data_IF_006468321391
#
_entry.id   IF_006468321391
#
_cell.length_a   1.000
_cell.length_b   1.000
_cell.length_c   1.000
_cell.angle_alpha   90.00
_cell.angle_beta   90.00
_cell.angle_gamma   90.00
#
_symmetry.space_group_name_H-M   'P 1'
#
loop_
_entity.id
_entity.type
_entity.pdbx_description
1 polymer ?
#
# COMPACT_ATOMS: atom_id res chain seq x y z
N UNK A 1 28.07 2.98 23.51
CA UNK A 1 26.98 2.99 23.08
C UNK A 1 27.14 2.52 21.34
N UNK A 2 25.78 1.66 21.06
CA UNK A 2 25.96 1.29 19.80
C UNK A 2 25.07 2.36 19.12
N UNK A 3 25.60 3.05 17.74
CA UNK A 3 24.92 3.59 16.51
C UNK A 3 23.67 3.29 16.27
N UNK A 4 23.39 1.89 16.17
CA UNK A 4 21.98 1.40 15.65
C UNK A 4 20.89 1.89 16.90
N UNK A 5 21.75 1.23 18.33
CA UNK A 5 20.73 1.72 19.21
C UNK A 5 20.20 3.25 19.37
N UNK A 6 21.45 4.82 18.89
CA UNK A 6 21.06 5.54 18.87
C UNK A 6 20.16 5.94 17.81
N UNK A 7 20.63 5.46 16.41
CA UNK A 7 19.86 6.07 15.00
C UNK A 7 18.23 5.43 15.73
N UNK A 8 18.29 4.01 16.21
CA UNK A 8 16.64 3.58 16.62
C UNK A 8 16.30 4.23 17.18
N UNK A 9 16.20 5.19 18.09
CA UNK A 9 16.15 6.00 18.97
C UNK A 9 15.13 7.21 18.56
N UNK A 10 16.27 7.52 17.62
CA UNK A 10 16.04 9.18 16.53
C UNK A 10 15.29 8.74 16.09
N UNK A 11 14.82 7.93 14.83
CA UNK A 11 14.85 7.79 13.42
C UNK A 11 13.07 7.17 14.22
N UNK A 12 12.69 6.71 15.71
CA UNK A 12 11.42 6.95 16.84
C UNK A 12 10.45 8.54 17.06
N UNK A 13 12.00 9.32 16.87
CA UNK A 13 11.35 10.86 17.02
C UNK A 13 10.63 11.69 16.08
N UNK A 14 9.76 12.94 16.78
CA UNK A 14 9.56 13.71 15.55
C UNK A 14 10.50 14.32 14.70
N UNK A 15 10.42 14.71 13.63
CA UNK A 15 11.00 15.47 12.41
C UNK A 15 11.58 16.38 13.10
N UNK A 16 10.66 17.36 14.04
CA UNK A 16 11.84 18.40 14.29
C UNK A 16 12.25 18.63 15.77
N UNK A 17 12.13 17.24 16.54
CA UNK A 17 13.12 16.87 17.62
C UNK A 17 14.47 16.18 17.48
N UNK A 18 14.33 15.34 16.19
CA UNK A 18 15.42 14.53 15.48
C UNK A 18 16.78 15.33 15.84
N UNK A 19 16.86 16.28 15.46
CA UNK A 19 18.12 17.22 15.12
C UNK A 19 18.50 18.04 16.36
N UNK A 20 17.66 17.82 17.93
CA UNK A 20 18.21 18.66 18.70
C UNK A 20 18.15 17.55 19.87
N UNK A 21 17.68 15.84 19.53
CA UNK A 21 18.45 15.08 20.00
C UNK A 21 19.52 14.18 19.98
N UNK A 22 19.61 14.28 18.09
CA UNK A 22 20.96 13.89 17.55
C UNK A 22 21.97 14.73 17.91
N UNK A 23 21.86 16.02 18.21
CA UNK A 23 23.08 16.79 18.86
C UNK A 23 23.71 16.56 19.96
N UNK A 24 22.47 16.59 20.91
CA UNK A 24 22.76 15.68 22.16
C UNK A 24 23.46 14.74 21.89
N UNK A 25 23.22 13.61 21.65
CA UNK A 25 23.75 12.22 21.48
C UNK A 25 24.56 12.46 21.04
N UNK A 26 25.17 13.09 20.07
CA UNK A 26 26.76 13.21 19.39
C UNK A 26 27.77 13.84 20.86
N UNK A 27 26.89 14.95 21.39
CA UNK A 27 27.43 15.63 21.93
C UNK A 27 28.06 14.64 23.37
N UNK A 28 27.08 13.55 23.95
CA UNK A 28 27.16 12.64 25.22
C UNK A 28 28.23 11.62 24.41
N UNK A 29 28.18 11.19 23.46
CA UNK A 29 29.36 10.22 22.84
C UNK A 29 30.70 11.29 23.06
N UNK A 30 30.80 12.79 22.59
CA UNK A 30 32.81 13.20 22.90
C UNK A 30 32.12 13.25 24.15
N UNK A 31 31.54 13.26 25.13
CA UNK A 31 32.06 12.62 26.62
C UNK A 31 32.26 11.86 26.90
N UNK A 32 32.03 10.68 26.42
CA UNK A 32 32.28 9.34 26.70
C UNK A 32 33.97 9.24 26.07
N UNK A 33 34.68 9.90 25.16
CA UNK A 33 35.72 9.89 24.78
C UNK A 33 35.60 9.37 23.15
N UNK A 34 34.13 9.06 22.85
CA UNK A 34 33.99 8.19 21.14
C UNK A 34 34.15 9.26 20.36
N UNK A 35 35.27 9.99 19.57
CA UNK A 35 34.88 10.79 18.49
C UNK A 35 33.80 10.20 17.02
N UNK A 36 34.84 8.70 17.06
CA UNK A 36 33.86 8.45 15.96
C UNK A 36 32.43 7.62 15.97
N UNK A 37 32.16 7.27 17.07
CA UNK A 37 30.45 7.22 17.08
C UNK A 37 29.68 8.95 16.80
N UNK A 38 30.40 9.61 17.87
CA UNK A 38 30.18 11.00 17.34
C UNK A 38 29.46 11.93 16.12
N UNK A 39 30.87 11.31 14.91
CA UNK A 39 30.88 11.51 13.79
C UNK A 39 29.82 11.06 13.25
N UNK A 40 29.59 9.62 13.24
CA UNK A 40 28.15 9.08 12.50
C UNK A 40 27.29 9.29 12.92
N UNK A 41 26.69 9.81 14.33
CA UNK A 41 25.92 10.37 15.20
C UNK A 41 25.23 11.65 14.21
N UNK A 42 26.43 12.48 14.22
CA UNK A 42 26.14 13.91 13.71
C UNK A 42 25.99 13.53 11.95
N UNK A 43 26.26 12.77 11.59
CA UNK A 43 26.28 12.50 10.08
C UNK A 43 24.51 12.14 9.50
N UNK A 44 23.76 11.49 10.84
CA UNK A 44 22.48 10.92 10.24
C UNK A 44 21.64 12.08 9.93
N UNK A 45 21.08 11.92 9.15
CA UNK A 45 19.75 13.45 8.72
C UNK A 45 18.33 12.85 8.87
N UNK A 46 17.72 14.17 9.49
CA UNK A 46 16.53 14.20 9.46
C UNK A 46 15.92 13.38 8.35
N UNK A 47 14.80 12.74 8.59
CA UNK A 47 13.60 11.92 7.95
C UNK A 47 12.91 12.97 7.19
N UNK A 48 12.51 12.23 5.72
CA UNK A 48 10.96 12.95 5.63
C UNK A 48 10.11 13.17 6.47
N UNK A 49 8.70 13.59 6.00
CA UNK A 49 7.49 13.13 6.78
C UNK A 49 7.01 11.61 6.65
N UNK A 50 6.69 11.29 5.14
CA UNK A 50 6.42 9.86 5.06
C UNK A 50 7.40 9.10 5.32
N UNK A 51 8.41 9.53 5.25
CA UNK A 51 9.74 8.34 6.15
C UNK A 51 9.45 8.10 7.36
N UNK A 52 9.57 9.40 8.07
CA UNK A 52 8.77 9.20 9.40
C UNK A 52 7.77 8.53 10.07
N UNK A 53 6.25 8.47 9.07
CA UNK A 53 5.50 7.86 9.38
C UNK A 53 5.79 6.22 9.27
N UNK A 54 6.29 5.61 7.70
CA UNK A 54 6.71 4.44 7.62
C UNK A 54 7.58 4.52 8.77
N UNK A 55 8.38 4.92 9.31
CA UNK A 55 9.50 3.99 10.28
C UNK A 55 8.51 3.91 11.80
N UNK A 56 7.71 5.03 12.26
CA UNK A 56 6.14 4.62 12.97
C UNK A 56 5.77 3.51 13.02
N UNK A 57 5.16 3.31 12.25
CA UNK A 57 4.74 2.01 11.81
C UNK A 57 5.49 1.13 11.93
N UNK A 58 6.62 0.67 11.34
CA UNK A 58 7.43 -0.30 11.52
C UNK A 58 7.40 -0.46 13.06
N UNK A 59 8.02 0.63 13.96
CA UNK A 59 8.57 0.62 15.29
C UNK A 59 7.10 0.30 16.28
N UNK A 60 5.76 0.83 15.88
CA UNK A 60 4.68 0.76 16.64
C UNK A 60 3.72 -0.93 16.36
N UNK A 61 3.77 -1.05 14.95
CA UNK A 61 3.32 -1.81 14.71
C UNK A 61 4.28 -4.12 14.38
N UNK A 62 5.21 -3.73 14.94
CA UNK A 62 6.38 -5.26 14.56
C UNK A 62 5.57 -6.20 14.45
N UNK A 63 4.56 -6.29 14.81
CA UNK A 63 3.89 -7.70 14.20
C UNK A 63 3.30 -7.37 12.65
N UNK A 64 3.24 -6.25 12.11
CA UNK A 64 2.75 -6.45 10.63
C UNK A 64 4.07 -6.16 10.06
N UNK A 65 5.25 -6.47 10.08
CA UNK A 65 6.32 -5.97 9.51
C UNK A 65 6.73 -7.56 8.77
N UNK A 66 6.25 -8.60 9.46
CA UNK A 66 6.96 -10.12 8.97
C UNK A 66 5.54 -10.36 7.72
N UNK A 67 4.30 -10.11 8.45
CA UNK A 67 2.86 -10.36 7.17
C UNK A 67 3.39 -9.82 5.85
N UNK A 68 3.69 -8.76 6.15
CA UNK A 68 3.99 -7.80 4.64
C UNK A 68 4.96 -7.92 3.92
N UNK A 69 6.80 -8.74 4.60
CA UNK A 69 7.71 -9.31 4.23
C UNK A 69 7.41 -10.61 2.93
N UNK A 70 6.81 -11.11 3.99
CA UNK A 70 6.31 -12.70 3.61
C UNK A 70 5.79 -12.53 2.16
N UNK A 71 4.45 -11.63 2.43
CA UNK A 71 3.56 -11.43 1.15
C UNK A 71 4.16 -10.90 0.07
N UNK A 72 5.27 -10.00 0.15
CA UNK A 72 5.99 -9.22 -0.55
C UNK A 72 7.28 -10.47 -1.57
N UNK A 73 7.53 -11.54 -0.81
CA UNK A 73 8.24 -13.01 -0.79
C UNK A 73 7.08 -14.12 -1.68
N UNK A 74 5.92 -13.69 -1.04
CA UNK A 74 4.51 -14.70 -2.03
C UNK A 74 4.37 -14.22 -4.10
N UNK A 75 4.91 -12.76 -3.53
CA UNK A 75 4.66 -12.00 -4.78
C UNK A 75 5.71 -12.26 -5.92
N UNK A 76 6.89 -11.76 -5.99
CA UNK A 76 7.94 -12.19 -6.22
C UNK A 76 8.08 -13.74 -6.30
N UNK A 77 7.16 -14.89 -5.54
CA UNK A 77 7.89 -16.00 -6.44
C UNK A 77 6.80 -16.49 -7.16
N UNK A 78 4.85 -15.91 -6.98
CA UNK A 78 4.33 -15.99 -8.30
C UNK A 78 4.94 -15.51 -9.37
N UNK A 79 5.18 -14.29 -9.23
CA UNK A 79 6.12 -13.43 -10.65
C UNK A 79 6.93 -14.32 -11.47
N UNK A 80 8.33 -15.21 -10.54
CA UNK A 80 9.20 -16.31 -11.28
C UNK A 80 8.54 -17.46 -11.56
N UNK A 81 7.39 -17.76 -10.91
CA UNK A 81 6.89 -19.11 -11.49
C UNK A 81 5.70 -18.53 -12.53
N UNK A 82 5.26 -17.47 -13.06
CA UNK A 82 4.29 -16.87 -13.94
C UNK A 82 2.92 -17.08 -13.27
N UNK A 83 2.62 -17.55 -12.68
CA UNK A 83 1.12 -17.77 -11.53
C UNK A 83 0.50 -16.74 -11.98
N UNK A 84 -0.41 -16.79 -13.08
CA UNK A 84 -1.26 -15.96 -13.72
C UNK A 84 -2.65 -15.94 -12.69
N UNK A 85 -2.48 -16.89 -12.09
CA UNK A 85 -3.95 -16.94 -11.36
C UNK A 85 -3.59 -16.69 -9.34
N UNK A 86 -2.42 -17.15 -8.81
CA UNK A 86 -1.84 -16.42 -7.44
C UNK A 86 -1.69 -14.96 -7.58
N UNK A 87 -0.84 -14.38 -8.98
CA UNK A 87 -0.56 -13.17 -8.99
C UNK A 87 -2.00 -12.40 -8.26
N UNK A 88 -3.04 -12.84 -9.17
CA UNK A 88 -4.33 -12.01 -9.10
C UNK A 88 -4.83 -12.04 -7.91
N UNK A 89 -4.94 -13.22 -6.97
CA UNK A 89 -4.88 -13.45 -5.66
C UNK A 89 -4.47 -12.64 -4.53
N UNK A 90 -2.86 -12.52 -5.06
CA UNK A 90 -2.07 -11.86 -3.96
C UNK A 90 -2.32 -10.07 -4.04
N UNK A 91 -2.30 -9.90 -5.75
CA UNK A 91 -2.03 -8.30 -5.93
C UNK A 91 -3.67 -7.87 -5.28
N UNK A 92 -4.83 -8.85 -5.14
CA UNK A 92 -5.94 -8.01 -3.74
C UNK A 92 -5.59 -8.26 -2.73
N UNK A 93 -5.02 -8.82 -2.21
CA UNK A 93 -4.50 -8.94 -0.70
C UNK A 93 -3.34 -7.83 -0.30
N UNK A 94 -2.60 -7.86 -1.69
CA UNK A 94 -1.65 -6.09 -1.83
C UNK A 94 -2.27 -5.36 -1.43
N UNK A 95 -3.56 -5.09 -2.08
CA UNK A 95 -3.96 -3.63 -2.12
C UNK A 95 -5.11 -3.57 -1.26
N UNK A 96 -5.24 -4.24 -0.17
CA UNK A 96 -6.20 -4.68 1.06
C UNK A 96 -4.87 -4.55 2.62
N UNK A 97 -3.85 -5.17 2.77
CA UNK A 97 -2.62 -4.53 3.57
C UNK A 97 -2.52 -3.39 3.54
N UNK A 98 -2.22 -3.03 2.22
CA UNK A 98 -1.44 -1.66 2.15
C UNK A 98 -2.26 -0.80 2.70
N UNK A 99 -3.66 -0.19 1.69
CA UNK A 99 -4.56 0.78 2.50
C UNK A 99 -4.86 0.31 3.73
N UNK A 100 -4.91 -0.80 4.72
CA UNK A 100 -5.45 -0.69 6.03
C UNK A 100 -3.43 -0.39 6.87
N UNK A 101 -2.33 -0.31 6.07
CA UNK A 101 -1.38 0.10 7.09
C UNK A 101 -1.47 1.10 6.75
N UNK A 102 -1.51 2.12 5.45
CA UNK A 102 -1.72 3.32 5.34
C UNK A 102 -2.64 4.16 6.35
N UNK A 103 -3.77 3.57 6.21
CA UNK A 103 -4.71 4.03 7.38
C UNK A 103 -4.34 4.18 8.67
N UNK A 104 -3.58 2.92 9.65
CA UNK A 104 -2.91 3.16 10.46
C UNK A 104 -1.27 3.39 10.96
N UNK A 105 -1.28 4.01 9.80
CA UNK A 105 0.00 5.20 9.76
C UNK A 105 -0.10 6.04 9.84
N UNK A 106 -1.39 6.75 9.28
CA UNK A 106 -2.01 8.02 9.31
C UNK A 106 -2.85 8.00 11.07
N UNK A 107 -3.19 7.17 10.99
CA UNK A 107 -3.58 7.36 12.83
C UNK A 107 -2.16 7.37 13.46
N UNK A 108 -1.46 6.45 13.66
CA UNK A 108 -0.31 6.59 14.48
C UNK A 108 0.60 7.69 14.45
N UNK A 109 0.60 8.73 13.04
CA UNK A 109 1.09 9.83 13.06
C UNK A 109 0.07 10.94 14.02
N UNK A 110 -1.29 10.80 14.33
CA UNK A 110 -2.24 11.18 14.90
C UNK A 110 -1.86 11.69 16.02
N UNK A 111 -1.76 10.52 16.90
CA UNK A 111 -1.38 9.72 17.87
C UNK A 111 -0.11 10.24 18.47
N UNK A 112 0.72 10.13 17.58
CA UNK A 112 1.88 11.00 18.02
C UNK A 112 2.16 12.16 17.88
N UNK A 113 0.84 13.32 17.84
CA UNK A 113 0.47 14.55 17.63
C UNK A 113 0.97 15.21 16.43
N UNK A 114 1.33 14.64 15.27
CA UNK A 114 0.93 15.51 13.93
C UNK A 114 0.43 14.49 12.89
N UNK A 115 -0.78 14.64 13.12
CA UNK A 115 -2.03 14.35 12.00
C UNK A 115 -1.63 14.63 10.32
N UNK A 116 -1.48 13.67 9.40
CA UNK A 116 -0.91 13.63 8.45
C UNK A 116 -2.20 13.66 7.40
N UNK A 117 -2.03 14.34 6.37
CA UNK A 117 -3.29 14.39 5.06
C UNK A 117 -2.45 13.43 4.25
N UNK A 118 -3.58 13.18 3.15
CA UNK A 118 -3.18 11.81 2.19
C UNK A 118 -2.12 12.30 1.75
N UNK A 119 -1.17 13.16 1.15
CA UNK A 119 -0.04 13.06 0.17
C UNK A 119 0.78 12.39 1.03
N UNK A 120 1.38 12.40 2.51
CA UNK A 120 1.72 11.70 2.89
C UNK A 120 1.45 10.08 3.04
N UNK A 121 0.46 10.21 3.52
CA UNK A 121 -0.45 8.54 3.28
C UNK A 121 -0.05 7.81 2.44
N UNK A 122 0.06 8.75 1.12
CA UNK A 122 0.23 7.82 -0.67
C UNK A 122 2.04 7.84 -0.25
N UNK A 123 2.77 8.62 0.26
CA UNK A 123 4.33 8.31 -0.02
C UNK A 123 4.47 7.36 1.08
N UNK A 124 3.64 6.67 2.42
CA UNK A 124 3.77 5.41 3.10
C UNK A 124 3.56 4.57 2.03
N UNK A 125 2.13 4.24 1.50
CA UNK A 125 1.63 3.44 0.38
C UNK A 125 2.37 3.15 -0.29
N UNK A 126 3.39 4.29 -1.66
CA UNK A 126 3.88 3.94 -2.16
C UNK A 126 5.45 2.98 -1.45
N UNK A 127 5.76 3.77 -0.52
CA UNK A 127 6.95 2.84 0.32
C UNK A 127 6.95 1.36 0.56
N UNK A 128 6.14 1.05 0.58
CA UNK A 128 5.11 -0.20 1.05
C UNK A 128 5.03 -0.96 -0.13
N UNK A 129 4.67 -0.61 -1.52
CA UNK A 129 4.52 -1.10 -2.82
C UNK A 129 5.93 -1.72 -3.13
N UNK A 130 7.29 -0.39 -2.78
CA UNK A 130 8.83 -1.06 -2.88
C UNK A 130 9.11 -1.92 -1.99
N UNK A 131 8.67 -1.84 -0.78
CA UNK A 131 8.80 -3.01 0.36
C UNK A 131 9.05 -4.39 -0.73
N UNK A 132 7.42 -4.66 -1.29
CA UNK A 132 6.62 -5.79 -1.36
C UNK A 132 7.43 -6.03 -2.98
N UNK A 133 7.60 -4.86 -3.76
CA UNK A 133 8.78 -4.99 -5.17
C UNK A 133 9.69 -5.83 -4.90
N UNK A 134 11.07 -5.09 -3.81
CA UNK A 134 11.91 -5.55 -3.97
C UNK A 134 13.19 -5.98 -2.62
N UNK A 135 13.32 -6.84 -2.14
CA UNK A 135 13.86 -7.44 -1.14
C UNK A 135 14.71 -6.67 -0.35
N UNK A 136 15.66 -5.87 -1.43
CA UNK A 136 16.44 -4.10 -0.74
C UNK A 136 15.69 -3.65 0.11
N UNK A 137 14.73 -2.79 -0.70
CA UNK A 137 13.53 -2.17 0.43
C UNK A 137 12.92 -2.67 1.14
N UNK A 138 12.51 -4.12 1.16
CA UNK A 138 11.90 -4.91 2.55
C UNK A 138 12.57 -4.44 3.22
N UNK A 139 13.86 -4.73 3.63
CA UNK A 139 15.19 -4.55 4.69
C UNK A 139 15.09 -3.37 4.92
N UNK A 140 15.62 -2.56 4.25
CA UNK A 140 15.81 -0.36 4.63
C UNK A 140 14.47 -0.66 5.38
N UNK A 141 12.93 -0.81 4.77
CA UNK A 141 11.52 -0.43 5.38
C UNK A 141 11.48 -1.08 6.83
N UNK A 142 11.89 -2.50 6.73
CA UNK A 142 12.01 -3.43 8.01
C UNK A 142 13.03 -2.64 9.10
N UNK A 143 14.02 -2.14 8.83
CA UNK A 143 14.77 -1.50 9.81
C UNK A 143 14.41 -0.26 10.16
N UNK A 144 13.45 0.54 9.93
CA UNK A 144 12.19 1.54 10.70
C UNK A 144 13.59 3.08 10.51
N UNK A 145 14.12 2.93 9.88
CA UNK A 145 15.41 4.04 9.51
C UNK A 145 15.51 5.32 8.61
N UNK A 146 14.60 4.84 7.17
CA UNK A 146 14.07 5.40 6.19
C UNK A 146 14.07 6.78 6.58
N UNK A 147 15.20 7.96 5.60
CA UNK A 147 15.16 8.93 5.50
C UNK A 147 14.53 9.88 4.42
N UNK A 148 13.95 9.22 3.22
CA UNK A 148 13.40 9.98 1.98
C UNK A 148 12.15 8.15 2.06
N UNK A 149 11.10 8.42 1.64
CA UNK A 149 10.14 7.19 1.18
C UNK A 149 11.05 6.50 0.11
N UNK A 150 9.83 5.89 -0.02
CA UNK A 150 11.17 4.52 -1.12
C UNK A 150 10.04 4.62 -2.55
N UNK A 151 10.38 4.62 -3.28
CA UNK A 151 9.43 4.33 -4.51
C UNK A 151 10.00 2.89 -5.66
N UNK A 152 8.67 2.39 -5.62
CA UNK A 152 8.81 1.12 -6.31
C UNK A 152 9.63 1.68 -8.22
N UNK A 153 10.75 1.44 -8.36
CA UNK A 153 11.29 1.32 -9.54
C UNK A 153 10.83 0.30 -10.79
N UNK A 154 10.17 0.47 -11.27
CA UNK A 154 9.35 -0.35 -12.05
C UNK A 154 9.90 -0.40 -13.44
N UNK A 155 11.49 -0.85 -13.68
CA UNK A 155 11.87 -0.98 -15.22
C UNK A 155 12.74 0.39 -15.35
N UNK A 156 13.74 -0.12 -16.07
CA UNK A 156 15.32 0.22 -16.36
C UNK A 156 16.15 0.06 -14.80
N UNK A 157 17.38 -0.26 -14.58
CA UNK A 157 18.15 0.46 -13.46
C UNK A 157 18.64 2.16 -13.50
N UNK A 158 17.85 2.92 -12.95
CA UNK A 158 18.24 4.22 -12.50
C UNK A 158 19.76 4.21 -11.78
N UNK A 159 20.50 5.17 -12.63
CA UNK A 159 21.71 4.63 -12.61
C UNK A 159 22.33 5.29 -10.85
N UNK A 160 23.06 4.57 -10.70
CA UNK A 160 23.66 4.55 -9.65
C UNK A 160 23.73 6.26 -8.67
N UNK A 161 23.02 6.79 -7.40
CA UNK A 161 23.43 8.04 -7.22
C UNK A 161 24.63 8.56 -6.76
N UNK A 162 25.68 7.52 -6.96
CA UNK A 162 26.85 7.90 -6.13
C UNK A 162 27.78 8.01 -7.27
N UNK A 163 27.33 8.39 -8.69
CA UNK A 163 27.72 8.72 -10.02
C UNK A 163 27.70 10.50 -10.17
N UNK A 164 26.95 10.53 -9.48
CA UNK A 164 26.21 12.34 -10.03
C UNK A 164 27.45 13.18 -9.42
N UNK A 165 27.88 12.62 -8.72
CA UNK A 165 29.04 13.84 -8.33
C UNK A 165 30.60 13.64 -8.51
N UNK A 166 30.60 12.73 -9.75
CA UNK A 166 31.50 12.93 -10.55
C UNK A 166 31.49 13.44 -11.72
N UNK A 167 31.40 14.93 -11.47
CA UNK A 167 31.74 15.85 -13.23
C UNK A 167 32.83 15.46 -13.78
N UNK A 168 33.48 15.37 -14.99
CA UNK A 168 34.58 15.26 -15.97
C UNK A 168 34.46 16.65 -15.84
N UNK A 169 35.94 16.73 -15.91
CA UNK A 169 36.59 17.83 -15.72
C UNK A 169 36.95 18.47 -17.73
N UNK A 170 36.60 18.88 -17.92
CA UNK A 170 36.56 18.73 -19.32
C UNK A 170 37.81 19.90 -19.50
N UNK A 171 38.95 19.83 -20.25
CA UNK A 171 40.20 20.33 -20.24
C UNK A 171 39.61 21.47 -21.20
N UNK A 172 40.40 22.37 -21.25
CA UNK A 172 40.50 23.66 -21.83
C UNK A 172 40.99 23.62 -23.33
N UNK A 173 40.07 23.32 -24.67
CA UNK A 173 40.70 23.12 -26.05
C UNK A 173 41.23 24.45 -26.76
N UNK A 174 42.37 24.12 -26.57
CA UNK A 174 43.05 25.70 -27.23
C UNK A 174 43.02 26.04 -28.85
N UNK A 175 41.83 27.09 -29.07
CA UNK A 175 41.84 27.28 -30.16
C UNK A 175 43.25 28.14 -31.28
N UNK A 176 43.73 27.83 -31.88
CA UNK A 176 45.08 27.95 -33.31
C UNK A 176 44.69 29.37 -33.78
N UNK A 177 45.44 29.99 -33.35
CA UNK A 177 45.85 31.42 -34.59
C UNK A 177 47.20 31.01 -35.70
N UNK A 178 46.94 31.42 -36.70
CA UNK A 178 46.68 32.41 -37.75
C UNK A 178 46.43 31.67 -39.19
N UNK A 179 46.13 32.77 -40.29
CA UNK A 179 46.58 33.63 -41.02
C UNK A 179 45.74 34.47 -42.10
N UNK A 180 45.56 35.02 -42.87
CA UNK A 180 44.63 36.33 -42.59
C UNK A 180 44.11 36.86 -44.21
N UNK A 181 43.61 38.23 -44.22
CA UNK A 181 43.45 38.66 -45.51
C UNK A 181 41.72 38.60 -46.10
N UNK A 182 40.99 39.36 -46.63
CA UNK A 182 40.82 40.87 -45.56
C UNK A 182 39.46 41.37 -45.67
N UNK A 183 38.78 42.42 -45.69
CA UNK A 183 38.75 43.61 -45.68
C UNK A 183 38.65 44.80 -45.18
N UNK A 184 37.43 45.39 -45.41
CA UNK A 184 37.18 46.88 -44.65
C UNK A 184 35.52 47.25 -44.82
N UNK A 185 35.29 48.52 -44.48
CA UNK A 185 35.30 49.66 -43.72
C UNK A 185 34.43 49.69 -42.77
N UNK A 186 34.63 50.09 -42.30
CA UNK A 186 33.12 51.20 -40.41
C UNK A 186 33.04 52.68 -40.16
N UNK A 187 34.69 52.44 -39.28
CA UNK A 187 34.67 53.65 -38.37
C UNK A 187 33.86 53.87 -36.74
N UNK A 188 34.19 54.87 -35.83
CA UNK A 188 34.30 55.70 -35.52
C UNK A 188 34.80 56.49 -34.21
N UNK A 189 35.73 57.22 -34.04
CA UNK A 189 36.41 58.16 -32.51
C UNK A 189 35.78 57.61 -31.37
N UNK A 190 36.58 57.86 -30.34
CA UNK A 190 37.84 58.36 -29.55
C UNK A 190 36.54 59.33 -28.57
N UNK A 191 37.10 59.61 -27.30
CA UNK A 191 38.54 59.82 -26.92
C UNK A 191 38.69 60.36 -25.73
N UNK A 192 39.51 60.93 -24.72
CA UNK A 192 40.20 60.39 -23.77
C UNK A 192 40.90 61.36 -22.97
N UNK A 193 40.67 61.65 -21.15
CA UNK A 193 41.09 62.21 -20.22
C UNK A 193 40.34 62.10 -19.26
N UNK A 194 40.69 62.13 -17.92
CA UNK A 194 41.98 62.22 -17.00
C UNK A 194 41.82 62.17 -15.79
N UNK A 195 43.02 61.42 -14.68
CA UNK A 195 42.53 61.50 -13.27
C UNK A 195 43.22 62.57 -12.51
N UNK A 196 43.69 62.72 -11.65
CA UNK A 196 44.49 61.37 -10.76
C UNK A 196 43.90 61.08 -8.88
N UNK A 197 44.73 60.44 -8.52
CA UNK A 197 45.11 60.18 -7.04
C UNK A 197 44.22 59.51 -6.24
N UNK A 198 44.79 58.70 -4.82
CA UNK A 198 45.85 58.72 -4.43
C UNK A 198 45.79 57.69 -3.83
N UNK A 199 46.61 57.05 -3.36
CA UNK A 199 46.93 55.28 -2.30
C UNK A 199 48.29 55.83 -1.39
N UNK A 200 48.26 54.72 -0.43
CA UNK A 200 47.47 53.82 0.41
C UNK A 200 48.11 54.16 1.85
N UNK A 201 47.59 52.81 2.78
CA UNK A 201 48.50 51.77 3.47
C UNK A 201 48.06 52.28 5.32
N UNK A 202 47.97 51.51 6.08
CA UNK A 202 47.59 51.53 7.59
C UNK A 202 48.95 51.02 8.03
N UNK A 203 49.48 50.84 9.20
CA UNK A 203 47.90 50.57 10.61
C UNK A 203 48.55 50.96 11.93
N UNK A 204 47.65 50.99 13.10
CA UNK A 204 48.39 50.50 14.16
C UNK A 204 46.98 49.81 15.45
N UNK A 205 47.42 49.78 16.60
CA UNK A 205 46.91 48.70 17.76
C UNK A 205 47.44 50.06 18.77
N UNK A 206 46.15 49.78 19.80
CA UNK A 206 46.61 49.80 21.18
C UNK A 206 46.19 50.87 21.86
N UNK A 207 45.42 50.00 23.36
CA UNK A 207 45.47 50.94 24.51
C UNK A 207 44.60 51.73 25.40
N UNK A 208 43.55 51.77 26.04
CA UNK A 208 43.61 52.16 27.54
C UNK A 208 43.03 53.42 28.01
N UNK A 209 41.91 53.05 28.91
CA UNK A 209 41.51 53.52 29.85
C UNK A 209 40.16 53.08 30.51
N UNK A 210 39.79 52.50 31.79
CA UNK A 210 40.11 52.54 33.10
C UNK A 210 39.18 52.62 34.73
N UNK A 211 39.62 52.49 35.60
CA UNK A 211 39.21 52.58 36.81
C UNK A 211 37.54 51.75 37.30
N UNK A 212 37.34 51.62 38.31
CA UNK A 212 38.05 50.41 39.53
C UNK A 212 36.72 49.52 39.63
N UNK A 213 36.67 49.01 40.50
CA UNK A 213 37.02 49.20 42.07
C UNK A 213 37.09 47.60 42.83
N UNK A 214 37.43 48.09 44.68
CA UNK A 214 36.76 46.64 45.24
C UNK A 214 36.82 47.24 46.59
N UNK A 215 35.91 46.84 47.24
CA UNK A 215 36.21 45.33 48.69
C UNK A 215 34.84 44.67 48.40
N UNK A 216 35.35 43.45 48.88
CA UNK A 216 35.48 42.50 49.94
C UNK A 216 35.05 42.52 51.27
N UNK A 217 34.76 41.65 51.40
CA UNK A 217 34.13 40.83 53.27
C UNK A 217 32.77 39.64 53.07
N UNK A 218 33.20 38.79 53.35
CA UNK A 218 33.47 37.68 54.50
C UNK A 218 32.57 37.79 55.60
N UNK A 219 32.52 36.27 56.19
CA UNK A 219 31.61 35.85 56.92
C UNK A 219 30.80 34.57 56.60
N UNK A 220 30.77 33.40 57.02
CA UNK A 220 30.77 32.57 58.20
C UNK A 220 29.48 32.73 58.89
N UNK A 221 28.58 31.71 59.49
CA UNK A 221 29.13 30.49 59.84
C UNK A 221 27.76 29.73 60.22
N UNK A 222 28.14 27.88 60.20
CA UNK A 222 27.00 27.50 60.80
C UNK A 222 25.32 27.18 61.18
N UNK A 223 24.24 26.62 61.45
CA UNK A 223 24.55 25.06 61.91
C UNK A 223 22.94 24.83 62.19
N UNK A 224 22.89 23.34 61.90
CA UNK A 224 21.87 22.18 62.42
C UNK A 224 20.30 23.40 61.78
N UNK A 225 19.10 22.00 61.84
CA UNK A 225 19.06 20.23 62.00
C UNK A 225 17.75 20.53 63.05
N UNK A 226 16.85 20.23 62.68
CA UNK A 226 15.63 19.80 63.13
C UNK A 226 14.21 19.43 62.50
N UNK A 227 13.34 18.55 62.29
CA UNK A 227 13.11 17.85 62.83
C UNK A 227 11.73 18.58 63.72
N UNK A 228 10.14 18.30 62.79
CA UNK A 228 9.04 18.20 63.78
C UNK A 228 7.68 18.16 62.23
N UNK A 229 6.91 16.64 62.92
CA UNK A 229 5.97 16.97 62.30
C UNK A 229 5.04 17.52 63.32
N UNK A 230 3.61 18.18 63.10
CA UNK A 230 2.43 17.09 63.59
C UNK A 230 1.56 17.14 62.76
N UNK A 231 0.09 16.14 63.23
CA UNK A 231 -1.23 16.18 62.75
C UNK A 231 -1.74 17.55 62.52
N UNK A 232 -2.91 17.41 61.45
CA UNK A 232 -3.81 18.56 61.89
C UNK A 232 -4.96 18.11 60.43
N UNK A 233 -5.93 17.34 61.10
CA UNK A 233 -7.54 17.13 60.55
C UNK A 233 -7.99 18.28 59.53
N UNK A 234 -9.12 18.46 58.45
CA UNK A 234 -10.07 18.41 57.98
C UNK A 234 -10.50 18.74 56.58
N UNK A 235 -11.59 18.15 56.24
CA UNK A 235 -12.93 18.71 55.29
C UNK A 235 -13.51 19.52 55.59
N UNK A 236 -13.96 20.79 54.76
CA UNK A 236 -15.62 21.37 54.84
C UNK A 236 -16.03 21.00 53.31
N UNK A 237 -16.70 20.12 53.12
CA UNK A 237 -17.85 19.86 51.99
C UNK A 237 -18.81 20.68 52.14
N UNK A 238 -18.97 21.82 50.64
CA UNK A 238 -20.74 22.55 51.10
C UNK A 238 -21.18 22.50 49.71
N UNK A 239 -22.36 22.56 49.97
CA UNK A 239 -23.33 22.98 48.63
C UNK A 239 -24.29 24.03 48.63
N UNK A 240 -25.17 24.21 47.87
CA UNK A 240 -26.57 24.77 48.33
C UNK A 240 -26.07 26.23 47.90
N UNK A 241 -27.08 27.63 47.33
CA UNK A 241 -28.03 26.96 46.63
C UNK A 241 -27.89 28.29 45.68
N UNK A 242 -28.31 28.27 44.14
CA UNK A 242 -29.24 28.36 42.98
C UNK A 242 -29.91 29.78 42.79
N UNK A 243 -29.96 30.31 41.82
CA UNK A 243 -31.09 31.05 41.27
C UNK A 243 -30.68 30.68 39.38
N UNK A 244 -31.78 30.44 38.82
CA UNK A 244 -31.87 30.72 37.04
C UNK A 244 -33.36 31.81 36.87
N UNK A 245 -33.22 31.90 35.31
CA UNK A 245 -33.42 31.01 34.31
C UNK A 245 -32.50 32.02 33.18
N UNK A 246 -31.92 30.92 32.29
CA UNK A 246 -32.89 31.05 30.42
C UNK A 246 -32.21 30.75 29.75
N UNK A 247 -32.42 29.64 28.93
CA UNK A 247 -34.00 29.39 28.58
C UNK A 247 -33.86 28.14 27.18
N UNK A 248 -34.80 27.98 26.87
CA UNK A 248 -35.15 26.91 25.59
C UNK A 248 -35.75 25.05 25.94
N UNK A 249 -36.29 24.97 26.98
CA UNK A 249 -37.41 23.97 26.82
C UNK A 249 -37.25 22.73 25.08
N UNK A 250 -36.84 21.56 25.79
CA UNK A 250 -37.99 20.28 25.62
C UNK A 250 -39.06 20.26 24.55
N UNK A 251 -40.03 18.87 24.52
CA UNK A 251 -39.58 17.80 24.78
C UNK A 251 -39.34 16.50 24.02
N UNK A 252 -39.72 15.37 24.76
CA UNK A 252 -39.78 13.50 24.32
C UNK A 252 -40.87 13.23 25.25
N UNK A 253 -41.71 12.85 24.56
CA UNK A 253 -42.99 11.62 24.54
C UNK A 253 -43.84 10.94 23.49
N UNK A 254 -43.90 10.05 23.19
CA UNK A 254 -44.93 8.76 23.61
C UNK A 254 -46.71 9.25 23.88
N UNK A 255 -47.72 8.45 23.37
CA UNK A 255 -47.44 7.13 22.43
C UNK A 255 -48.58 7.04 21.40
N UNK A 256 -48.78 5.77 21.19
CA UNK A 256 -49.80 4.46 20.57
C UNK A 256 -51.03 5.39 20.46
N UNK A 257 -51.21 4.17 19.32
CA UNK A 257 -52.71 4.37 18.55
C UNK A 257 -52.53 3.96 17.11
N UNK A 258 -53.19 2.98 15.92
CA UNK A 258 -54.25 2.36 15.08
C UNK A 258 -53.45 2.41 13.82
N UNK A 259 -53.41 1.34 13.27
CA UNK A 259 -53.61 1.16 11.68
C UNK A 259 -54.94 1.86 11.06
N UNK A 260 -55.17 1.24 9.31
CA UNK A 260 -54.78 0.51 8.83
C UNK A 260 -53.81 0.67 7.48
N UNK A 261 -53.77 -0.59 6.61
CA UNK A 261 -53.95 -0.48 5.19
C UNK A 261 -52.98 0.58 4.32
N UNK A 262 -52.33 -0.11 2.99
CA UNK A 262 -52.27 -1.30 2.44
C UNK A 262 -52.09 -1.44 0.91
N UNK A 263 -50.74 -1.69 0.92
CA UNK A 263 -50.44 -1.89 -0.72
C UNK A 263 -49.83 -3.26 -0.86
N UNK A 264 -50.31 -4.11 -1.26
CA UNK A 264 -50.18 -5.80 -1.87
C UNK A 264 -48.75 -5.84 -2.90
N UNK A 265 -48.18 -6.66 -2.41
CA UNK A 265 -47.10 -7.66 -3.48
C UNK A 265 -48.05 -9.04 -3.67
N UNK A 266 -48.08 -9.06 -4.67
CA UNK A 266 -48.75 -10.42 -5.37
C UNK A 266 -47.58 -11.48 -5.86
N UNK A 267 -47.37 -12.65 -5.74
CA UNK A 267 -46.25 -13.75 -5.98
C UNK A 267 -47.02 -14.99 -6.77
N UNK A 268 -46.47 -15.95 -7.78
CA UNK A 268 -47.01 -16.52 -8.33
C UNK A 268 -48.19 -16.89 -9.33
N UNK A 269 -48.03 -18.21 -10.39
CA UNK A 269 -47.70 -19.31 -10.51
C UNK A 269 -47.38 -19.05 -12.35
N UNK A 270 -46.73 -19.38 -12.72
CA UNK A 270 -46.15 -21.13 -12.86
C UNK A 270 -47.27 -21.81 -13.37
N UNK A 271 -47.02 -22.12 -14.84
CA UNK A 271 -47.32 -23.43 -15.61
C UNK A 271 -47.00 -23.20 -16.80
N UNK A 272 -45.97 -24.27 -17.59
CA UNK A 272 -45.99 -25.55 -18.32
C UNK A 272 -46.71 -25.17 -19.53
N UNK A 273 -45.35 -25.58 -20.39
CA UNK A 273 -45.51 -26.34 -21.69
C UNK A 273 -43.66 -27.04 -22.51
N UNK A 274 -43.36 -27.63 -22.65
CA UNK A 274 -42.43 -28.23 -23.67
C UNK A 274 -43.49 -28.30 -24.95
N UNK A 275 -43.12 -27.77 -26.01
CA UNK A 275 -42.19 -29.06 -27.17
C UNK A 275 -41.00 -28.58 -28.07
N UNK A 276 -40.47 -29.23 -29.11
CA UNK A 276 -39.48 -29.52 -29.50
C UNK A 276 -39.05 -28.50 -30.38
N UNK A 277 -37.95 -27.96 -30.76
CA UNK A 277 -37.59 -26.96 -31.56
C UNK A 277 -35.89 -26.82 -32.13
N UNK A 278 -35.74 -28.14 -33.00
CA UNK A 278 -34.14 -28.23 -33.34
C UNK A 278 -33.61 -26.67 -34.49
N UNK A 279 -33.23 -26.04 -34.12
CA UNK A 279 -32.04 -24.51 -35.05
C UNK A 279 -30.80 -24.38 -34.25
N UNK A 280 -29.73 -24.91 -34.98
CA UNK A 280 -28.02 -24.45 -34.51
C UNK A 280 -27.85 -23.36 -35.33
N UNK A 281 -27.91 -22.09 -34.59
CA UNK A 281 -27.32 -20.89 -35.44
C UNK A 281 -25.91 -21.03 -35.90
N UNK A 282 -25.58 -21.74 -37.28
CA UNK A 282 -24.26 -22.20 -38.10
C UNK A 282 -24.08 -20.76 -38.87
N UNK A 283 -23.57 -19.77 -37.93
CA UNK A 283 -23.18 -18.72 -38.25
C UNK A 283 -21.84 -18.39 -39.12
N UNK A 284 -21.56 -18.73 -40.52
CA UNK A 284 -20.68 -18.14 -41.76
C UNK A 284 -20.77 -16.64 -41.47
N UNK A 285 -19.17 -16.60 -41.36
CA UNK A 285 -19.67 -15.03 -41.92
C UNK A 285 -19.33 -14.83 -43.52
N UNK A 286 -20.29 -13.84 -44.14
CA UNK A 286 -20.80 -13.42 -45.22
C UNK A 286 -19.47 -12.24 -45.27
N UNK A 287 -18.39 -12.20 -46.25
CA UNK A 287 -17.57 -11.05 -46.66
C UNK A 287 -18.08 -10.06 -47.27
N UNK A 288 -18.62 -8.78 -46.94
CA UNK A 288 -19.32 -7.65 -47.60
C UNK A 288 -18.06 -6.85 -48.93
N UNK A 289 -18.98 -6.68 -50.04
CA UNK A 289 -18.37 -6.85 -51.60
C UNK A 289 -17.99 -5.25 -50.75
N UNK A 290 -17.16 -4.46 -51.25
CA UNK A 290 -16.89 -2.93 -51.14
C UNK A 290 -17.60 -2.26 -52.54
N UNK A 291 -18.49 -1.22 -52.22
CA UNK A 291 -18.95 -0.98 -53.53
C UNK A 291 -18.08 -0.16 -54.64
N UNK A 292 -17.91 -0.02 -56.06
CA UNK A 292 -17.49 0.60 -56.99
C UNK A 292 -17.62 2.07 -56.87
N UNK A 293 -16.47 2.76 -57.01
CA UNK A 293 -16.18 4.22 -57.10
C UNK A 293 -15.57 3.97 -58.21
N UNK A 294 -16.92 5.28 -59.43
CA UNK A 294 -15.95 5.69 -60.71
C UNK A 294 -15.08 6.48 -60.62
N UNK A 295 -13.73 6.48 -61.81
CA UNK A 295 -13.02 7.12 -62.16
C UNK A 295 -13.40 7.70 -63.57
N UNK A 296 -13.34 8.96 -63.84
CA UNK A 296 -13.58 9.85 -65.53
C UNK A 296 -13.21 8.92 -66.41
N UNK A 297 -14.27 8.93 -67.70
CA UNK A 297 -13.87 9.13 -68.81
C UNK A 297 -13.42 10.32 -69.37
N UNK A 298 -12.09 10.56 -69.49
CA UNK A 298 -11.50 11.85 -70.38
C UNK A 298 -11.98 10.78 -71.88
N UNK A 299 -12.36 11.68 -72.86
CA UNK A 299 -12.32 11.64 -74.54
C UNK A 299 -11.12 12.04 -74.33
N UNK A 300 -10.02 11.56 -75.99
CA UNK A 300 -9.17 11.63 -76.43
C UNK A 300 -9.58 11.54 -78.10
N UNK A 301 -9.29 12.55 -79.01
CA UNK A 301 -9.61 12.08 -80.61
C UNK A 301 -8.95 11.47 -81.58
N UNK A 302 -9.72 10.68 -81.66
CA UNK A 302 -9.47 9.87 -83.00
C UNK A 302 -8.55 10.53 -84.16
N UNK A 303 -7.17 10.89 -84.28
CA UNK A 303 -6.50 10.92 -85.25
C UNK A 303 -5.93 9.74 -86.12
N UNK A 304 -6.36 9.32 -87.48
CA UNK A 304 -5.63 8.62 -88.11
C UNK A 304 -4.23 8.97 -88.28
N UNK A 305 -3.24 7.95 -88.14
CA UNK A 305 -1.91 7.88 -89.10
C UNK A 305 -2.29 7.32 -90.12
N UNK A 306 -2.14 7.80 -91.58
CA UNK A 306 -1.86 6.55 -92.70
C UNK A 306 -1.01 6.19 -93.28
N UNK A 307 -1.17 5.27 -92.34
CA UNK A 307 0.18 4.42 -92.71
C UNK A 307 -0.01 3.16 -93.98
N UNK A 308 0.56 3.69 -94.83
CA UNK A 308 0.42 2.62 -96.38
C UNK A 308 1.74 1.88 -96.58
N UNK A 309 1.69 0.35 -96.16
CA UNK A 309 2.26 -0.72 -96.49
C UNK A 309 3.55 -0.89 -95.74
N UNK A 310 3.40 -1.96 -95.30
CA UNK A 310 4.31 -3.25 -95.25
C UNK A 310 3.53 -4.90 -95.10
N UNK A 311 3.32 -5.27 -96.05
CA UNK A 311 3.05 -7.03 -96.29
C UNK A 311 4.78 -7.68 -95.88
N UNK A 312 5.08 -7.66 -94.45
CA UNK A 312 6.41 -8.24 -94.03
C UNK A 312 5.79 -9.92 -93.16
N UNK A 313 6.15 -10.54 -94.21
CA UNK A 313 5.81 -11.90 -93.86
C UNK A 313 7.33 -12.50 -92.88
N UNK A 314 7.02 -12.14 -91.28
CA UNK A 314 7.67 -12.79 -90.44
C UNK A 314 6.91 -13.89 -89.27
N UNK A 315 6.05 -14.29 -90.15
CA UNK A 315 4.91 -15.04 -88.52
C UNK A 315 5.91 -16.41 -88.30
N UNK A 316 5.41 -16.78 -87.43
CA UNK A 316 5.93 -18.38 -87.01
C UNK A 316 6.20 -18.14 -85.30
N UNK A 317 7.75 -16.79 -85.76
CA UNK A 317 8.61 -17.72 -84.17
C UNK A 317 7.64 -16.64 -83.10
N UNK A 318 8.02 -15.09 -83.23
CA UNK A 318 7.19 -14.42 -82.39
C UNK A 318 6.09 -14.63 -81.68
N UNK A 319 5.03 -15.74 -82.45
CA UNK A 319 4.12 -15.84 -82.08
C UNK A 319 3.75 -17.14 -81.33
N UNK A 320 4.45 -17.78 -81.21
CA UNK A 320 5.32 -19.17 -80.88
C UNK A 320 6.11 -18.61 -79.27
N UNK A 321 6.78 -17.56 -79.44
CA UNK A 321 7.55 -17.45 -77.97
C UNK A 321 6.20 -16.77 -77.10
N UNK A 322 5.42 -15.93 -77.48
CA UNK A 322 4.58 -15.48 -76.95
C UNK A 322 3.19 -16.64 -76.14
N UNK A 323 2.99 -17.73 -76.96
CA UNK A 323 2.22 -18.54 -76.69
C UNK A 323 2.63 -19.54 -75.74
N UNK A 324 4.28 -19.84 -76.05
CA UNK A 324 5.29 -20.06 -74.88
C UNK A 324 5.43 -19.76 -73.44
N UNK A 325 5.45 -18.14 -73.55
CA UNK A 325 5.63 -17.36 -72.35
C UNK A 325 4.34 -17.24 -71.62
N UNK A 326 2.80 -17.49 -72.43
CA UNK A 326 1.67 -17.37 -72.13
C UNK A 326 1.50 -18.81 -71.25
N UNK A 327 1.68 -19.83 -71.32
CA UNK A 327 1.91 -21.51 -70.95
C UNK A 327 2.52 -21.27 -69.95
N UNK A 328 4.03 -20.33 -69.80
CA UNK A 328 4.66 -20.72 -68.51
C UNK A 328 3.80 -20.14 -67.50
N UNK A 329 3.31 -18.91 -67.74
CA UNK A 329 2.95 -18.26 -66.41
C UNK A 329 1.52 -18.33 -66.14
N UNK A 330 0.70 -18.97 -67.17
CA UNK A 330 -0.32 -20.22 -66.79
C UNK A 330 -0.18 -21.29 -65.97
N UNK A 331 1.05 -21.74 -66.12
CA UNK A 331 1.92 -22.74 -65.29
C UNK A 331 1.76 -22.79 -63.87
N UNK A 332 2.96 -21.26 -64.13
CA UNK A 332 3.59 -20.69 -62.95
C UNK A 332 2.30 -20.13 -61.42
N UNK A 333 1.01 -19.55 -62.30
CA UNK A 333 -0.11 -19.04 -61.58
C UNK A 333 -0.88 -20.26 -61.24
N UNK A 334 -1.42 -21.27 -61.82
CA UNK A 334 -1.73 -22.69 -61.12
C UNK A 334 -0.68 -23.28 -60.05
N UNK A 335 0.40 -23.51 -60.27
CA UNK A 335 1.14 -23.66 -59.33
C UNK A 335 1.20 -23.10 -57.91
N UNK A 336 1.18 -21.62 -57.50
CA UNK A 336 0.85 -20.87 -57.15
C UNK A 336 -0.14 -20.49 -55.97
N UNK A 337 -1.46 -20.87 -57.48
CA UNK A 337 -2.35 -21.45 -56.68
C UNK A 337 -2.51 -22.22 -55.94
N UNK A 338 -2.16 -23.61 -56.22
CA UNK A 338 -2.13 -24.54 -55.06
C UNK A 338 -0.77 -24.68 -54.08
N UNK A 339 -0.22 -23.80 -53.84
CA UNK A 339 0.68 -23.12 -53.10
C UNK A 339 -0.60 -22.66 -51.83
N UNK A 340 -1.07 -21.46 -52.37
CA UNK A 340 -2.56 -20.99 -51.79
C UNK A 340 -3.28 -21.94 -50.87
N UNK A 341 -3.37 -22.60 -51.88
CA UNK A 341 -4.63 -23.36 -51.35
C UNK A 341 -3.98 -24.55 -50.36
N UNK A 342 -2.37 -25.14 -50.29
CA UNK A 342 -2.14 -26.27 -49.51
C UNK A 342 -1.54 -25.04 -48.01
N UNK A 343 -1.36 -23.89 -48.18
CA UNK A 343 -1.35 -23.07 -47.10
C UNK A 343 -2.32 -22.37 -46.17
N UNK A 344 -3.35 -22.31 -47.33
CA UNK A 344 -4.80 -22.01 -46.46
C UNK A 344 -4.75 -23.86 -45.78
N UNK A 345 -5.15 -24.07 -46.07
CA UNK A 345 -5.46 -25.61 -45.25
C UNK A 345 -4.49 -26.11 -44.48
N UNK A 346 -3.48 -25.52 -43.99
CA UNK A 346 -2.37 -25.46 -42.95
C UNK A 346 -3.18 -25.02 -42.24
N UNK A 347 -3.33 -23.41 -42.62
CA UNK A 347 -4.21 -22.41 -41.70
C UNK A 347 -5.54 -22.64 -41.01
N UNK A 348 -5.70 -23.08 -41.78
CA UNK A 348 -7.11 -23.98 -41.40
C UNK A 348 -7.34 -24.99 -40.12
N UNK A 349 -6.40 -26.02 -40.37
CA UNK A 349 -6.21 -27.18 -39.67
C UNK A 349 -5.40 -26.56 -38.08
N UNK A 350 -4.52 -25.42 -38.23
CA UNK A 350 -3.94 -24.51 -37.02
C UNK A 350 -5.36 -23.75 -36.62
N UNK A 351 -6.08 -22.96 -37.04
CA UNK A 351 -7.16 -22.72 -36.71
C UNK A 351 -7.94 -23.26 -35.90
N UNK A 352 -8.15 -24.35 -36.62
CA UNK A 352 -9.38 -25.53 -36.12
C UNK A 352 -8.77 -26.41 -34.64
N UNK A 353 -7.30 -26.15 -34.78
CA UNK A 353 -6.28 -26.98 -33.52
C UNK A 353 -6.36 -25.87 -32.30
N UNK A 354 -6.22 -24.49 -32.68
CA UNK A 354 -6.66 -23.36 -31.58
C UNK A 354 -8.05 -23.06 -31.48
N UNK A 355 -8.95 -23.12 -32.08
CA UNK A 355 -10.44 -22.89 -31.56
C UNK A 355 -10.67 -24.33 -30.33
N UNK A 356 -10.10 -25.58 -30.52
CA UNK A 356 -10.37 -26.86 -29.64
C UNK A 356 -9.64 -26.43 -28.03
N UNK A 357 -8.00 -25.57 -28.21
CA UNK A 357 -7.75 -25.90 -27.44
C UNK A 357 -8.03 -24.81 -26.18
N UNK A 358 -8.81 -23.65 -27.08
CA UNK A 358 -9.22 -22.24 -26.52
C UNK A 358 -10.71 -23.15 -25.80
N UNK A 359 -11.56 -24.06 -26.17
CA UNK A 359 -12.66 -24.57 -25.50
C UNK A 359 -11.90 -25.68 -24.20
N UNK A 360 -10.72 -25.87 -24.08
CA UNK A 360 -10.40 -27.08 -23.62
C UNK A 360 -10.21 -25.97 -22.18
N UNK A 361 -9.50 -24.92 -22.44
CA UNK A 361 -8.99 -23.97 -21.36
C UNK A 361 -10.36 -23.44 -20.81
N UNK A 362 -11.37 -22.62 -21.85
CA UNK A 362 -12.85 -22.43 -20.68
C UNK A 362 -13.30 -23.57 -20.16
N UNK A 363 -13.27 -24.73 -20.70
CA UNK A 363 -13.87 -25.93 -19.72
C UNK A 363 -12.95 -26.51 -18.33
N UNK A 364 -11.71 -25.72 -18.63
CA UNK A 364 -10.87 -25.86 -17.33
C UNK A 364 -10.85 -24.89 -16.20
N UNK A 365 -11.54 -23.27 -16.85
CA UNK A 365 -11.43 -22.11 -16.13
C UNK A 365 -13.47 -22.59 -15.96
N UNK A 366 -14.21 -23.11 -16.47
CA UNK A 366 -15.68 -23.57 -15.71
C UNK A 366 -15.38 -24.79 -14.38
N UNK A 367 -14.86 -25.39 -14.71
CA UNK A 367 -14.01 -26.43 -13.99
C UNK A 367 -13.97 -25.91 -12.66
N UNK A 368 -12.82 -25.13 -12.42
CA UNK A 368 -12.18 -24.27 -11.59
C UNK A 368 -13.23 -23.31 -10.49
N UNK A 369 -14.19 -22.71 -12.06
CA UNK A 369 -14.96 -21.95 -11.03
C UNK A 369 -16.40 -22.40 -10.44
N UNK A 370 -16.90 -23.61 -10.82
CA UNK A 370 -17.81 -24.78 -9.80
C UNK A 370 -16.71 -25.08 -8.67
N UNK A 371 -15.66 -25.60 -8.57
CA UNK A 371 -14.77 -26.01 -7.29
C UNK A 371 -14.91 -24.84 -6.06
N UNK A 372 -14.66 -23.45 -6.80
CA UNK A 372 -14.31 -22.21 -6.20
C UNK A 372 -15.82 -22.21 -5.36
N UNK A 373 -17.40 -22.23 -6.07
CA UNK A 373 -18.24 -21.99 -5.70
C UNK A 373 -18.51 -23.30 -4.55
N UNK A 374 -18.29 -24.47 -4.73
CA UNK A 374 -18.70 -25.44 -3.77
C UNK A 374 -17.86 -25.22 -2.56
N UNK A 375 -16.08 -24.69 -2.28
CA UNK A 375 -15.49 -24.52 -1.43
C UNK A 375 -16.06 -22.83 -0.58
N UNK A 376 -16.42 -22.46 -1.24
CA UNK A 376 -17.51 -21.25 -0.64
C UNK A 376 -18.65 -21.71 0.16
N UNK A 377 -19.75 -22.54 -0.48
CA UNK A 377 -20.57 -23.12 0.01
C UNK A 377 -20.22 -23.83 1.37
N UNK A 378 -19.27 -24.79 1.52
CA UNK A 378 -18.96 -25.17 2.48
C UNK A 378 -18.31 -24.47 3.80
N UNK A 379 -17.80 -24.04 3.29
CA UNK A 379 -17.10 -22.34 4.11
C UNK A 379 -18.67 -21.38 4.82
N UNK A 380 -19.34 -21.50 4.61
CA UNK A 380 -20.25 -21.03 5.04
C UNK A 380 -20.88 -21.86 6.31
N UNK A 381 -20.96 -23.28 5.57
CA UNK A 381 -21.55 -23.72 6.35
C UNK A 381 -20.97 -23.99 7.85
N UNK A 382 -19.50 -23.91 7.80
CA UNK A 382 -18.76 -24.15 8.51
C UNK A 382 -18.48 -23.37 9.68
N UNK A 383 -18.54 -21.87 9.02
CA UNK A 383 -19.14 -20.96 9.58
C UNK A 383 -20.59 -20.45 10.24
N UNK A 384 -21.51 -21.30 9.45
CA UNK A 384 -22.87 -21.58 10.56
C UNK A 384 -22.87 -22.56 12.17
N UNK A 385 -22.01 -23.76 11.74
CA UNK A 385 -21.46 -24.40 13.08
C UNK A 385 -20.82 -24.10 13.96
N UNK A 386 -20.05 -23.31 13.36
CA UNK A 386 -18.93 -22.25 14.62
C UNK A 386 -19.82 -21.28 15.38
N UNK A 387 -20.84 -20.43 14.68
CA UNK A 387 -21.53 -19.19 15.05
C UNK A 387 -22.63 -20.45 16.14
N UNK A 388 -23.54 -21.61 16.01
CA UNK A 388 -24.12 -22.43 17.12
C UNK A 388 -23.12 -23.26 17.72
N UNK A 389 -21.69 -23.62 17.45
CA UNK A 389 -21.15 -24.07 18.84
C UNK A 389 -20.92 -22.88 19.95
N UNK A 390 -20.40 -21.66 19.44
CA UNK A 390 -20.77 -20.48 20.37
C UNK A 390 -21.90 -20.17 21.17
N UNK A 391 -22.88 -20.04 20.35
CA UNK A 391 -24.24 -19.88 21.14
C UNK A 391 -24.75 -21.11 22.09
N UNK A 392 -24.06 -22.29 21.69
CA UNK A 392 -24.51 -23.55 22.42
C UNK A 392 -23.56 -23.53 23.98
N UNK A 393 -22.49 -22.96 23.41
CA UNK A 393 -21.90 -23.16 24.24
C UNK A 393 -21.47 -22.24 25.35
N UNK A 394 -22.22 -20.48 25.46
CA UNK A 394 -22.53 -20.05 26.37
C UNK A 394 -23.90 -20.22 26.59
N UNK A 395 -24.96 -20.75 26.15
CA UNK A 395 -26.11 -21.38 26.57
C UNK A 395 -25.61 -22.22 27.47
N UNK A 396 -24.93 -22.83 27.46
CA UNK A 396 -24.33 -23.89 28.40
C UNK A 396 -24.02 -23.14 29.59
N UNK A 397 -22.84 -22.38 29.25
CA UNK A 397 -22.30 -21.42 30.40
C UNK A 397 -23.43 -20.89 31.35
N UNK A 398 -24.61 -20.04 31.01
CA UNK A 398 -25.28 -19.09 31.53
C UNK A 398 -26.39 -20.63 32.57
N UNK A 399 -26.72 -21.57 31.29
CA UNK A 399 -27.28 -22.78 32.80
C UNK A 399 -26.33 -23.10 33.70
N UNK A 400 -25.30 -23.57 33.74
CA UNK A 400 -24.27 -23.97 34.54
C UNK A 400 -24.67 -22.55 35.76
N UNK A 401 -24.23 -21.29 35.27
CA UNK A 401 -24.33 -20.21 36.31
C UNK A 401 -25.64 -20.30 36.91
N UNK A 402 -27.27 -20.44 36.60
CA UNK A 402 -28.56 -21.06 37.40
C UNK A 402 -28.22 -21.85 37.76
N UNK A 403 -27.36 -23.01 37.63
CA UNK A 403 -27.21 -24.26 38.34
C UNK A 403 -27.04 -24.08 40.11
N UNK A 404 -26.22 -23.19 39.46
CA UNK A 404 -24.93 -22.48 40.79
C UNK A 404 -25.44 -21.89 41.48
N UNK A 405 -26.42 -20.95 41.19
CA UNK A 405 -27.21 -20.19 42.30
C UNK A 405 -28.35 -20.95 42.49
N UNK A 406 -28.86 -21.91 42.18
CA UNK A 406 -29.83 -22.84 42.78
C UNK A 406 -29.57 -23.24 43.91
N UNK A 407 -28.49 -23.86 43.53
CA UNK A 407 -27.47 -25.06 44.79
C UNK A 407 -27.49 -24.23 45.86
N UNK A 408 -26.13 -22.67 45.84
CA UNK A 408 -26.49 -21.82 46.67
C UNK A 408 -27.69 -21.08 47.56
N UNK A 409 -29.07 -20.80 47.10
CA UNK A 409 -29.95 -20.90 46.96
C UNK A 409 -30.69 -22.07 48.32
N UNK A 410 -30.21 -23.40 47.63
CA UNK A 410 -30.74 -24.40 48.45
C UNK A 410 -29.84 -24.63 49.54
N UNK A 411 -28.41 -24.44 49.47
CA UNK A 411 -27.85 -24.52 50.72
C UNK A 411 -27.94 -23.39 52.10
N UNK A 412 -28.40 -22.27 51.44
CA UNK A 412 -29.16 -21.20 52.24
C UNK A 412 -30.61 -21.30 53.30
N UNK A 413 -31.46 -21.79 52.44
CA UNK A 413 -32.66 -22.96 52.82
C UNK A 413 -32.52 -23.60 53.73
N UNK A 414 -31.45 -24.84 53.53
CA UNK A 414 -31.29 -25.83 54.33
C UNK A 414 -30.84 -25.51 55.64
N UNK A 415 -29.35 -24.23 55.72
CA UNK A 415 -28.73 -23.86 56.95
C UNK A 415 -30.31 -23.40 57.77
N UNK A 416 -30.96 -22.57 56.92
CA UNK A 416 -32.39 -21.44 58.00
C UNK A 416 -32.91 -22.52 58.55
N UNK A 417 -33.29 -24.13 57.86
CA UNK A 417 -33.94 -25.17 58.63
C UNK A 417 -33.50 -25.68 59.54
N UNK A 418 -32.20 -25.62 59.09
CA UNK A 418 -31.06 -26.53 60.43
C UNK A 418 -31.34 -25.53 61.41
N UNK A 419 -31.28 -24.41 61.49
CA UNK A 419 -30.70 -23.37 62.78
C UNK A 419 -32.44 -23.68 63.15
N UNK A 420 -33.51 -23.48 62.28
CA UNK A 420 -34.65 -23.17 63.39
C UNK A 420 -34.91 -24.82 63.98
N UNK A 421 -34.34 -26.00 63.49
CA UNK A 421 -34.90 -27.24 64.31
C UNK A 421 -33.94 -27.12 65.52
N UNK A 422 -32.32 -26.33 65.57
CA UNK A 422 -31.87 -26.50 66.57
C UNK A 422 -32.32 -25.39 67.50
N UNK A 423 -33.13 -24.40 67.13
CA UNK A 423 -34.12 -23.58 68.22
C UNK A 423 -35.00 -24.05 68.48
N UNK A 424 -35.71 -25.63 68.17
CA UNK A 424 -36.93 -26.15 68.52
C UNK A 424 -36.52 -27.14 69.45
N UNK A 425 -35.12 -27.83 69.10
CA UNK A 425 -35.03 -28.75 70.40
C UNK A 425 -34.44 -28.43 71.48
N UNK A 426 -34.05 -27.25 71.75
CA UNK A 426 -33.75 -26.12 72.79
C UNK A 426 -32.32 -27.06 73.44
N UNK A 427 -31.88 -26.67 74.50
CA UNK A 427 -30.59 -26.50 75.04
C UNK A 427 -30.54 -27.90 75.54
N UNK A 428 -31.52 -28.73 75.77
CA UNK A 428 -31.45 -30.22 76.44
C UNK A 428 -31.28 -31.29 75.75
N UNK A 429 -31.48 -31.28 74.41
CA UNK A 429 -31.37 -32.24 73.23
C UNK A 429 -30.19 -32.90 73.24
N UNK A 430 -28.90 -32.80 74.50
CA UNK A 430 -27.52 -32.95 74.17
C UNK A 430 -26.89 -33.92 74.71
N UNK A 431 -27.66 -35.08 75.40
CA UNK A 431 -26.58 -36.16 75.98
C UNK A 431 -27.29 -37.67 76.16
N UNK A 432 -27.28 -38.03 74.64
CA UNK A 432 -27.02 -39.73 74.18
C UNK A 432 -26.00 -39.83 73.03
N UNK A 433 -25.44 -40.80 73.69
CA UNK A 433 -24.82 -41.35 72.15
C UNK A 433 -24.03 -41.05 71.60
N UNK A 434 -22.80 -40.87 71.27
CA UNK A 434 -21.69 -40.46 70.56
C UNK A 434 -20.94 -41.69 70.39
N UNK A 435 -21.83 -42.86 69.54
CA UNK A 435 -21.35 -44.05 68.60
C UNK A 435 -20.02 -43.73 67.73
N UNK A 436 -19.02 -44.26 67.56
CA UNK A 436 -18.31 -43.98 66.51
C UNK A 436 -18.55 -44.95 65.30
N UNK A 437 -18.90 -44.53 64.18
CA UNK A 437 -19.36 -44.95 63.15
C UNK A 437 -18.23 -45.00 62.23
N UNK A 438 -17.84 -46.17 61.58
CA UNK A 438 -16.03 -46.70 60.73
C UNK A 438 -16.19 -45.54 59.52
N UNK A 439 -15.26 -44.95 59.62
CA UNK A 439 -14.29 -45.07 58.17
C UNK A 439 -14.38 -46.27 57.17
N UNK A 440 -15.65 -45.73 56.29
CA UNK A 440 -15.58 -46.58 54.64
C UNK A 440 -14.82 -45.84 53.73
N UNK A 441 -13.80 -46.94 53.01
CA UNK A 441 -13.12 -46.14 51.83
C UNK A 441 -13.81 -46.45 50.60
N UNK A 442 -14.40 -46.07 49.97
CA UNK A 442 -14.10 -46.46 48.52
C UNK A 442 -14.30 -44.80 47.55
N UNK A 443 -12.99 -44.55 47.10
CA UNK A 443 -12.51 -45.27 45.42
C UNK A 443 -12.98 -44.79 44.55
#
# INVERSE_FOLDING_TARGET
MDLDAVADELYGLRPEEFVAARDRRALAARKAGDQALAKEIGALRRPSLGAWVSNLLVRRQRAEVEPLLGLGEELRRAHRELDGARLRELARRQSEVIGTLGRQARRLAAEAGRPVGEAVQREVEETLHAALADPGAAREWAAGRLVKPLSATFGFPEADEAALDRRPAIPPTTAPRKHPEAEEPGGRTTERKRGPAEEPAAPKVRQKRGTAEKPSGHGTERKRAATEEPDGHATPRKRADAEEPDGHATPRKRADAEEPDGHATPRKRADAEEPDGHATPRKRADAEEPDGHAAPRKRADAEEPGGRGARRERGGTGEHEDELARRRRLREARDAAREAERELHVRETEAGAAGRAADEARERADRADRSVRELRARLREAEEEQRQARTDVQAARDRARQADRAVREARRRAATAAARAERLAGPGAGRTSRRPAHRLVTR
#
